data_IF_063007770324
#
_entry.id   IF_063007770324
#
_cell.length_a   1.000
_cell.length_b   1.000
_cell.length_c   1.000
_cell.angle_alpha   90.00
_cell.angle_beta   90.00
_cell.angle_gamma   90.00
#
_symmetry.space_group_name_H-M   'P 1'
#
loop_
_entity.id
_entity.type
_entity.pdbx_description
1 polymer ?
#
# COMPACT_ATOMS: atom_id res chain seq x y z
N UNK A 1 15.31 -7.52 -16.95
CA UNK A 1 14.95 -6.26 -17.97
C UNK A 1 13.42 -5.94 -16.53
N UNK A 2 13.91 -4.53 -15.91
CA UNK A 2 13.21 -3.98 -15.01
C UNK A 2 11.98 -3.75 -15.52
N UNK A 3 10.97 -3.81 -15.08
CA UNK A 3 9.49 -3.45 -15.69
C UNK A 3 9.13 -2.34 -15.30
N UNK A 4 9.11 -1.30 -15.98
CA UNK A 4 8.19 -0.12 -15.57
C UNK A 4 8.16 0.67 -14.57
N UNK A 5 8.49 2.00 -14.59
CA UNK A 5 8.15 3.40 -13.85
C UNK A 5 6.75 3.09 -14.72
N UNK A 6 5.50 2.91 -13.76
CA UNK A 6 4.12 3.36 -13.66
C UNK A 6 3.04 2.55 -12.22
N UNK A 7 3.20 3.25 -11.93
CA UNK A 7 2.07 2.84 -10.45
C UNK A 7 1.15 2.73 -11.19
N UNK A 8 0.91 0.83 -10.50
CA UNK A 8 -0.30 0.20 -10.72
C UNK A 8 -1.29 0.79 -10.48
N UNK A 9 -3.02 0.56 -11.41
CA UNK A 9 -3.65 1.09 -10.94
C UNK A 9 -4.17 0.99 -8.94
N UNK A 10 -5.15 1.72 -8.70
CA UNK A 10 -5.64 1.52 -7.18
C UNK A 10 -6.07 0.03 -7.00
N UNK A 11 -6.95 -0.54 -8.07
CA UNK A 11 -6.98 -2.07 -8.01
C UNK A 11 -5.94 -3.01 -8.14
N UNK A 12 -5.32 -2.91 -9.15
CA UNK A 12 -4.44 -3.66 -9.22
C UNK A 12 -3.14 -3.82 -8.14
N UNK A 13 -2.90 -2.59 -7.34
CA UNK A 13 -1.82 -2.08 -6.28
C UNK A 13 -2.47 -2.99 -5.42
N UNK A 14 -4.30 -3.08 -4.82
CA UNK A 14 -4.85 -3.79 -3.69
C UNK A 14 -4.40 -4.92 -3.91
N UNK A 15 -4.76 -5.78 -5.21
CA UNK A 15 -4.48 -7.33 -5.55
C UNK A 15 -2.90 -7.88 -5.10
N UNK A 16 -2.08 -7.04 -5.52
CA UNK A 16 -0.63 -7.23 -5.13
C UNK A 16 -0.27 -6.93 -3.78
N UNK A 17 -0.84 -5.90 -3.04
CA UNK A 17 -0.74 -6.12 -1.76
C UNK A 17 -1.66 -6.96 -0.78
N UNK A 18 -2.54 -7.61 -1.09
CA UNK A 18 -3.08 -8.94 -0.85
C UNK A 18 -2.35 -10.32 -0.89
N UNK A 19 -1.53 -10.05 -1.68
CA UNK A 19 -0.27 -11.27 -1.81
C UNK A 19 1.01 -11.70 -1.86
N UNK A 20 1.26 -10.28 -1.93
CA UNK A 20 3.06 -9.63 -1.48
C UNK A 20 2.64 -8.31 -0.94
N UNK A 21 4.16 -8.03 -0.47
CA UNK A 21 4.11 -6.13 -0.04
C UNK A 21 4.78 -5.64 -1.03
N UNK A 22 4.47 -4.36 -1.14
CA UNK A 22 4.86 -2.81 -1.62
C UNK A 22 5.46 -1.94 -0.62
N UNK A 23 5.99 -1.18 -2.14
CA UNK A 23 7.50 -0.10 -1.17
C UNK A 23 6.58 1.40 -1.41
N UNK A 24 5.67 1.95 -1.12
CA UNK A 24 4.99 3.26 -1.50
C UNK A 24 5.69 4.71 -1.27
N UNK A 25 5.74 5.19 -1.68
CA UNK A 25 6.24 6.61 -2.11
C UNK A 25 5.81 7.75 -2.32
N UNK A 26 4.85 8.51 -1.51
CA UNK A 26 4.36 9.42 -1.72
C UNK A 26 4.59 10.78 -0.92
N UNK A 27 4.22 11.77 -1.43
CA UNK A 27 3.75 13.60 -1.28
C UNK A 27 3.44 13.74 0.29
N UNK A 28 4.32 14.25 1.10
CA UNK A 28 3.35 15.00 2.46
C UNK A 28 3.46 16.24 1.99
N UNK A 29 2.45 16.57 2.93
CA UNK A 29 1.60 17.93 2.91
C UNK A 29 3.03 19.22 3.06
N UNK A 30 3.56 18.51 3.44
CA UNK A 30 5.38 19.69 3.42
C UNK A 30 6.30 19.75 2.74
N UNK A 31 5.61 18.84 1.37
CA UNK A 31 6.72 18.55 0.03
C UNK A 31 7.62 17.61 0.30
N UNK A 32 8.15 17.22 1.32
CA UNK A 32 8.63 15.69 1.33
C UNK A 32 8.03 14.59 0.79
N UNK A 33 8.59 13.82 0.33
CA UNK A 33 8.90 12.27 -0.01
C UNK A 33 8.69 11.64 1.11
N UNK A 34 8.01 10.98 1.30
CA UNK A 34 7.61 9.74 2.20
C UNK A 34 7.76 8.27 2.04
N UNK A 35 8.76 7.62 1.82
CA UNK A 35 8.13 5.96 1.63
C UNK A 35 7.57 5.41 2.86
N UNK A 36 7.13 4.64 2.43
CA UNK A 36 6.32 3.38 3.21
C UNK A 36 6.11 2.00 2.91
N UNK A 37 6.43 0.93 3.62
CA UNK A 37 6.76 -0.22 3.44
C UNK A 37 4.77 -1.36 3.75
N UNK A 38 3.96 -1.34 2.60
CA UNK A 38 3.03 -2.26 2.91
C UNK A 38 2.64 -2.92 2.43
N UNK A 39 1.17 -3.92 2.84
CA UNK A 39 0.82 -5.02 2.41
C UNK A 39 -0.51 -5.26 3.28
N UNK A 40 -0.92 -5.82 2.55
CA UNK A 40 -2.77 -6.34 2.67
C UNK A 40 -3.09 -7.65 2.82
N UNK A 41 -1.55 -9.12 2.87
CA UNK A 41 -1.60 -10.21 2.96
C UNK A 41 -2.08 -10.27 4.32
N UNK A 42 -2.81 -11.05 4.66
CA UNK A 42 -3.46 -11.48 5.73
C UNK A 42 -3.36 -12.72 6.77
N UNK A 43 -2.04 -13.33 5.84
CA UNK A 43 -1.08 -14.29 5.92
C UNK A 43 0.21 -13.61 7.18
N UNK A 44 0.03 -12.30 6.77
CA UNK A 44 1.15 -11.04 7.88
C UNK A 44 0.57 -10.22 8.39
N UNK A 45 -0.75 -9.88 8.43
CA UNK A 45 -1.54 -9.09 9.47
C UNK A 45 -1.74 -10.24 10.60
N UNK A 46 -1.35 -9.95 11.51
CA UNK A 46 -2.21 -10.90 12.81
C UNK A 46 -3.98 -10.47 12.74
N UNK A 47 -4.41 -11.73 13.19
CA UNK A 47 -5.38 -12.32 13.40
C UNK A 47 -6.65 -11.15 14.00
N UNK A 48 -5.75 -10.85 15.23
CA UNK A 48 -6.44 -9.64 15.99
C UNK A 48 -6.88 -8.16 14.92
N UNK A 49 -5.78 -8.13 14.14
CA UNK A 49 -6.20 -6.95 13.25
C UNK A 49 -6.61 -7.19 11.98
N UNK A 50 -7.29 -8.56 11.97
CA UNK A 50 -7.76 -8.50 10.17
C UNK A 50 -8.81 -7.73 9.68
N UNK A 51 -8.89 -6.97 9.07
CA UNK A 51 -10.10 -6.15 8.87
C UNK A 51 -11.24 -6.64 8.84
N UNK A 52 -12.34 -6.04 9.83
CA UNK A 52 -13.58 -7.15 10.41
C UNK A 52 -14.59 -6.49 8.93
N UNK A 53 -14.49 -5.91 8.03
CA UNK A 53 -15.00 -5.08 6.97
C UNK A 53 -14.73 -4.87 5.59
N UNK A 54 -14.83 -5.49 4.56
CA UNK A 54 -14.59 -5.34 3.17
C UNK A 54 -14.99 -3.88 3.13
N UNK A 55 -14.69 -2.61 3.45
CA UNK A 55 -15.30 -1.43 2.97
C UNK A 55 -14.32 -1.08 2.22
N UNK A 56 -14.54 -1.33 0.52
CA UNK A 56 -13.98 -0.73 -0.02
C UNK A 56 -13.77 0.40 -0.32
N UNK A 57 -11.86 0.68 -0.44
CA UNK A 57 -11.24 1.82 -0.34
C UNK A 57 -12.05 2.82 -1.38
N UNK A 58 -12.62 3.93 -0.16
CA UNK A 58 -13.25 4.94 -1.12
C UNK A 58 -12.36 5.40 -2.30
N UNK A 59 -12.72 5.92 -3.52
CA UNK A 59 -11.59 6.23 -4.46
C UNK A 59 -10.76 7.50 -4.37
N UNK A 60 -9.50 6.97 -4.61
CA UNK A 60 -8.64 7.55 -4.22
C UNK A 60 -7.37 7.58 -2.46
N UNK A 61 -8.38 6.64 -1.97
CA UNK A 61 -7.44 6.43 -0.64
C UNK A 61 -7.50 4.82 -0.58
N UNK A 62 -6.25 4.32 0.08
CA UNK A 62 -5.93 3.03 -0.15
C UNK A 62 -5.62 2.69 1.57
N UNK A 63 -6.35 1.67 2.26
CA UNK A 63 -5.57 1.27 3.24
C UNK A 63 -5.14 -0.29 3.40
N UNK A 64 -3.70 0.26 4.43
CA UNK A 64 -2.97 -0.87 3.40
C UNK A 64 -2.49 -1.14 4.97
N UNK A 65 -1.85 -2.26 5.68
CA UNK A 65 -1.01 -2.66 6.68
C UNK A 65 0.60 -1.87 7.05
N UNK A 66 1.20 -1.07 7.57
CA UNK A 66 2.17 -0.86 7.30
C UNK A 66 3.03 -1.75 8.27
N UNK A 67 4.29 -2.52 7.89
CA UNK A 67 5.21 -3.72 8.15
C UNK A 67 5.91 -2.97 9.26
N UNK A 68 6.19 -1.99 9.25
CA UNK A 68 7.24 -1.00 10.09
C UNK A 68 6.41 -0.20 11.34
N UNK A 69 5.46 0.28 11.21
CA UNK A 69 4.51 0.74 12.37
C UNK A 69 3.54 -0.87 13.04
N UNK A 70 3.87 -1.51 12.32
CA UNK A 70 2.89 -3.06 12.52
C UNK A 70 1.31 -2.32 12.72
N UNK A 71 0.92 -1.26 11.73
CA UNK A 71 -0.58 -0.83 12.09
C UNK A 71 -1.19 -0.37 10.71
N UNK A 72 -2.52 -0.32 10.85
CA UNK A 72 -3.31 0.23 9.65
C UNK A 72 -2.87 1.74 9.28
N UNK A 73 -2.59 1.82 8.27
CA UNK A 73 -2.29 3.09 7.70
C UNK A 73 -3.33 3.21 6.12
N UNK A 74 -3.76 4.33 6.08
CA UNK A 74 -4.56 5.21 4.65
C UNK A 74 -3.60 5.74 4.18
N UNK A 75 -3.45 5.63 2.36
CA UNK A 75 -2.17 7.18 2.20
C UNK A 75 -3.54 7.33 0.55
N UNK A 76 -3.32 8.52 0.29
CA UNK A 76 -3.86 8.87 -1.29
C UNK A 76 -3.23 8.77 -1.87
N UNK A 77 -3.91 7.78 -2.76
CA UNK A 77 -3.33 7.02 -4.06
C UNK A 77 -2.89 8.30 -5.51
N UNK A 78 -3.62 9.36 -4.97
CA UNK A 78 -3.26 10.67 -5.61
C UNK A 78 -1.66 11.34 -5.53
N UNK A 79 -1.42 11.06 -4.37
CA UNK A 79 0.09 11.83 -4.19
C UNK A 79 0.88 10.54 -4.02
N UNK A 80 1.00 9.21 -4.51
CA UNK A 80 1.47 8.54 -4.90
C UNK A 80 2.41 8.77 -6.28
N UNK A 81 3.69 8.93 -5.60
CA UNK A 81 5.00 9.10 -6.44
C UNK A 81 5.75 7.78 -7.21
N UNK A 82 5.69 6.52 -6.39
CA UNK A 82 6.33 5.36 -6.82
C UNK A 82 5.55 4.28 -6.54
N UNK A 83 5.42 3.12 -6.69
CA UNK A 83 5.35 2.09 -5.83
C UNK A 83 6.61 1.39 -6.53
N UNK A 84 7.21 0.39 -5.34
CA UNK A 84 7.73 -0.60 -5.50
C UNK A 84 7.18 -1.89 -5.00
N UNK A 85 7.02 -2.57 -5.64
CA UNK A 85 6.22 -4.47 -5.52
C UNK A 85 7.71 -4.78 -5.00
N UNK A 86 7.57 -5.52 -3.89
CA UNK A 86 8.42 -6.41 -3.72
C UNK A 86 8.59 -7.42 -4.01
N UNK A 87 9.43 -8.05 -5.43
CA UNK A 87 8.92 -9.49 -5.91
C UNK A 87 10.21 -10.42 -5.57
N UNK A 88 9.70 -11.10 -4.26
CA UNK A 88 10.40 -12.30 -3.64
C UNK A 88 10.53 -13.65 -4.97
#
# INVERSE_FOLDING_TARGET
MAMLKGIPTQDALIKTLQEKSAIVTFLKLDGDERIMTCTKDLKVIPEANHPKTDKKAKEGNVNVWDLNAKGWRSFKYDRVKKVEINEA
#
